data_IF_737956539207
#
_entry.id   IF_737956539207
#
_cell.length_a   1.000
_cell.length_b   1.000
_cell.length_c   1.000
_cell.angle_alpha   90.00
_cell.angle_beta   90.00
_cell.angle_gamma   90.00
#
_symmetry.space_group_name_H-M   'P 1'
#
loop_
_entity.id
_entity.type
_entity.pdbx_description
1 polymer ?
#
# COMPACT_ATOMS: atom_id res chain seq x y z
N UNK A 1 3.06 6.42 -19.66
CA UNK A 1 1.95 5.71 -20.12
C UNK A 1 0.44 6.39 -20.53
N UNK A 2 0.23 6.37 -21.70
CA UNK A 2 -1.40 7.05 -21.33
C UNK A 2 -2.49 5.95 -20.99
N UNK A 3 -3.04 6.26 -19.51
CA UNK A 3 -4.30 5.68 -19.69
C UNK A 3 -5.57 6.09 -20.37
N UNK A 4 -5.91 5.14 -20.51
CA UNK A 4 -7.60 5.04 -21.37
C UNK A 4 -7.91 6.03 -20.15
N UNK A 5 -9.32 6.16 -20.66
CA UNK A 5 -10.36 6.59 -19.88
C UNK A 5 -11.21 5.83 -18.93
N UNK A 6 -11.53 4.33 -19.75
CA UNK A 6 -12.19 3.87 -18.28
C UNK A 6 -11.17 3.20 -17.36
N UNK A 7 -9.79 2.97 -17.44
CA UNK A 7 -8.67 2.61 -16.32
C UNK A 7 -8.56 3.50 -15.73
N UNK A 8 -8.63 4.89 -15.93
CA UNK A 8 -8.57 5.81 -15.14
C UNK A 8 -10.19 6.22 -14.44
N UNK A 9 -10.97 5.68 -15.32
CA UNK A 9 -12.22 5.67 -13.78
C UNK A 9 -12.54 4.73 -12.79
N UNK A 10 -11.99 3.62 -13.46
CA UNK A 10 -12.20 2.55 -12.40
C UNK A 10 -10.83 2.46 -11.28
N UNK A 11 -9.74 3.46 -11.63
CA UNK A 11 -8.90 3.69 -10.51
C UNK A 11 -9.50 4.73 -9.86
N UNK A 12 -9.94 6.11 -10.15
CA UNK A 12 -10.99 6.77 -9.21
C UNK A 12 -12.08 6.04 -7.99
N UNK A 13 -12.52 4.80 -8.87
CA UNK A 13 -13.81 3.93 -7.95
C UNK A 13 -12.66 3.19 -6.94
N UNK A 14 -11.53 2.96 -7.26
CA UNK A 14 -10.66 2.11 -6.34
C UNK A 14 -10.39 2.97 -5.04
N UNK A 15 -10.04 4.31 -5.68
CA UNK A 15 -9.94 5.35 -4.74
C UNK A 15 -10.92 5.59 -3.58
N UNK A 16 -12.41 5.88 -4.26
CA UNK A 16 -13.51 6.25 -3.28
C UNK A 16 -13.68 4.87 -2.61
N UNK A 17 -14.09 3.82 -3.12
CA UNK A 17 -13.80 2.79 -2.15
C UNK A 17 -13.32 2.45 -1.15
N UNK A 18 -11.75 2.68 -1.93
CA UNK A 18 -10.44 2.43 -0.15
C UNK A 18 -10.71 3.54 0.20
N UNK A 19 -11.67 4.65 0.35
CA UNK A 19 -11.94 6.14 1.40
C UNK A 19 -12.56 5.33 1.77
N UNK A 20 -13.57 4.70 1.25
CA UNK A 20 -15.17 4.23 2.16
C UNK A 20 -14.99 3.19 3.51
N UNK A 21 -13.55 2.89 3.86
CA UNK A 21 -13.37 2.12 4.85
C UNK A 21 -13.05 2.73 5.55
N UNK A 22 -13.24 2.50 7.23
CA UNK A 22 -12.83 3.07 7.82
C UNK A 22 -10.96 3.30 8.37
N UNK A 23 -11.10 4.42 9.12
CA UNK A 23 -9.08 4.77 9.12
C UNK A 23 -7.97 3.59 9.26
N UNK A 24 -8.83 2.33 10.44
CA UNK A 24 -8.20 0.97 10.68
C UNK A 24 -7.73 0.31 9.45
N UNK A 25 -9.18 -0.03 8.98
CA UNK A 25 -8.88 -1.22 8.10
C UNK A 25 -8.21 -0.59 6.77
N UNK A 26 -8.44 0.84 6.32
CA UNK A 26 -7.59 1.31 4.85
C UNK A 26 -6.47 1.18 5.63
N UNK A 27 -5.91 1.33 6.74
CA UNK A 27 -4.80 1.66 7.10
C UNK A 27 -3.77 0.06 6.96
N UNK A 28 -4.41 -1.00 7.92
CA UNK A 28 -4.30 -2.09 8.09
C UNK A 28 -4.17 -2.70 6.56
N UNK A 29 -4.89 -2.38 5.44
CA UNK A 29 -5.02 -2.87 4.33
C UNK A 29 -3.87 -2.45 3.38
N UNK A 30 -3.49 -1.45 3.03
CA UNK A 30 -2.66 -0.53 2.44
C UNK A 30 -1.26 -0.97 3.24
N UNK A 31 -1.00 -0.95 4.66
CA UNK A 31 0.29 -1.47 5.25
C UNK A 31 0.40 -2.53 4.66
N UNK A 32 -0.70 -3.74 4.40
CA UNK A 32 -0.65 -4.97 3.94
C UNK A 32 -0.30 -5.23 2.41
N UNK A 33 -0.46 -4.23 1.45
CA UNK A 33 -0.14 -4.06 0.50
C UNK A 33 1.10 -3.99 0.43
N UNK A 34 1.53 -3.20 1.05
CA UNK A 34 3.33 -2.14 1.12
C UNK A 34 4.35 -3.20 2.11
N UNK A 35 3.43 -4.29 2.87
CA UNK A 35 4.41 -4.92 3.88
C UNK A 35 4.21 -6.12 3.35
N UNK A 36 4.02 -6.64 2.02
CA UNK A 36 3.87 -8.11 1.76
C UNK A 36 4.63 -9.14 1.34
N UNK A 37 5.06 -9.65 3.22
CA UNK A 37 5.90 -10.58 3.32
C UNK A 37 5.78 -10.54 4.70
N UNK A 38 5.14 -11.76 4.52
CA UNK A 38 5.41 -12.70 6.59
C UNK A 38 6.16 -13.48 6.97
N UNK A 39 7.21 -12.45 6.00
CA UNK A 39 8.97 -12.96 6.61
C UNK A 39 9.77 -12.04 7.11
N UNK A 40 9.00 -10.49 6.75
CA UNK A 40 9.78 -9.34 6.99
C UNK A 40 10.69 -8.75 6.06
N UNK A 41 10.80 -9.93 5.29
CA UNK A 41 11.75 -9.37 3.77
C UNK A 41 10.47 -8.72 3.39
N UNK A 42 10.82 -7.24 2.64
CA UNK A 42 9.83 -6.52 2.27
C UNK A 42 10.61 -7.10 0.64
N UNK A 43 9.20 -7.16 0.20
CA UNK A 43 9.74 -7.03 -1.29
C UNK A 43 9.93 -5.70 -1.46
N UNK A 44 10.94 -5.26 -2.16
CA UNK A 44 11.35 -3.92 -2.85
C UNK A 44 10.46 -2.95 -3.36
N UNK A 45 9.55 -2.67 -2.29
CA UNK A 45 8.42 -1.54 -2.53
C UNK A 45 9.38 -0.15 -2.77
N UNK A 46 9.17 0.75 -3.59
CA UNK A 46 9.95 1.55 -4.05
C UNK A 46 9.42 2.67 -3.07
N UNK A 47 11.18 3.55 -2.74
CA UNK A 47 11.11 4.37 -1.60
C UNK A 47 10.54 5.21 -1.88
N UNK A 48 10.02 5.46 -3.05
CA UNK A 48 9.40 6.53 -3.34
C UNK A 48 7.99 6.24 -3.05
N UNK A 49 7.16 4.95 -3.24
CA UNK A 49 6.10 4.59 -2.99
C UNK A 49 5.60 4.55 -1.59
N UNK A 50 6.62 4.25 -0.48
CA UNK A 50 6.54 4.74 0.61
C UNK A 50 6.87 5.88 1.26
N UNK A 51 7.60 6.88 0.35
CA UNK A 51 7.53 8.07 0.93
C UNK A 51 6.05 9.07 0.15
N UNK A 52 5.72 8.33 -0.64
CA UNK A 52 4.40 9.04 -1.29
C UNK A 52 3.30 8.24 -0.39
N UNK A 53 3.18 6.94 0.63
CA UNK A 53 2.35 7.15 1.71
C UNK A 53 2.30 7.12 2.67
N UNK A 54 3.74 8.25 3.07
CA UNK A 54 3.74 9.18 4.32
C UNK A 54 4.69 8.24 5.22
N UNK A 55 5.40 6.83 4.78
CA UNK A 55 6.36 6.07 5.23
C UNK A 55 7.14 6.98 5.51
N UNK A 56 7.78 6.98 6.82
CA UNK A 56 9.63 8.01 7.28
C UNK A 56 10.32 7.13 7.08
N UNK A 57 11.35 6.93 6.57
CA UNK A 57 12.86 6.06 6.62
C UNK A 57 13.39 6.37 8.31
N UNK A 58 14.08 5.82 9.00
CA UNK A 58 14.43 6.12 9.98
C UNK A 58 15.86 5.67 10.06
N UNK A 59 16.90 6.43 9.94
CA UNK A 59 18.28 6.56 9.89
C UNK A 59 18.95 5.15 10.73
N UNK A 60 19.44 4.57 10.45
CA UNK A 60 20.30 3.31 11.77
C UNK A 60 20.95 3.91 12.70
N UNK A 61 21.20 5.16 12.29
CA UNK A 61 22.35 5.85 13.21
C UNK A 61 21.74 6.57 14.51
N UNK A 62 20.78 6.45 15.02
CA UNK A 62 19.99 6.88 16.02
C UNK A 62 20.18 5.75 17.13
N UNK A 63 20.59 4.25 16.82
CA UNK A 63 20.72 3.69 17.81
C UNK A 63 22.30 3.64 18.37
N UNK A 64 22.95 4.54 19.33
CA UNK A 64 23.84 4.93 19.80
C UNK A 64 23.73 3.70 21.03
N UNK A 65 24.18 2.79 21.18
CA UNK A 65 25.02 2.03 22.28
C UNK A 65 26.10 1.09 21.74
N UNK A 66 27.31 0.78 22.41
CA UNK A 66 28.25 0.11 21.66
C UNK A 66 28.28 -1.43 22.31
N UNK A 67 29.36 -2.25 20.92
CA UNK A 67 29.79 -3.02 21.28
C UNK A 67 29.30 -4.31 20.44
N UNK A 68 30.05 -5.56 19.92
CA UNK A 68 29.94 -6.67 19.38
C UNK A 68 28.58 -7.31 18.88
N UNK A 69 28.96 -7.41 17.42
CA UNK A 69 28.96 -8.66 16.94
C UNK A 69 29.14 -8.35 15.76
N UNK A 70 30.48 -9.25 14.56
CA UNK A 70 30.17 -9.33 13.33
C UNK A 70 29.73 -9.96 12.63
N UNK A 71 27.81 -9.30 12.44
CA UNK A 71 27.35 -10.09 11.20
C UNK A 71 26.73 -8.82 10.39
N UNK A 72 27.68 -8.96 9.18
CA UNK A 72 27.20 -7.86 8.02
C UNK A 72 26.37 -7.75 7.39
N UNK A 73 24.97 -7.67 8.74
CA UNK A 73 23.67 -7.03 7.68
C UNK A 73 23.71 -5.74 7.98
N UNK A 74 23.99 -4.66 7.34
CA UNK A 74 23.25 -3.50 7.48
C UNK A 74 21.71 -3.30 8.19
N UNK A 75 21.54 -2.50 9.33
CA UNK A 75 20.47 -2.55 9.53
C UNK A 75 19.73 -1.92 8.60
N UNK A 76 19.16 -2.58 7.52
CA UNK A 76 17.74 -2.62 6.70
C UNK A 76 17.02 -1.08 7.03
N UNK A 77 17.00 0.07 6.53
CA UNK A 77 16.51 1.49 6.54
C UNK A 77 15.27 1.19 7.24
N UNK A 78 14.81 1.48 8.65
CA UNK A 78 13.66 1.05 9.32
C UNK A 78 12.44 1.89 8.96
N UNK A 79 11.42 1.03 7.74
CA UNK A 79 10.74 2.46 7.72
C UNK A 79 9.47 2.19 8.70
N UNK A 80 8.97 3.60 9.37
CA UNK A 80 7.81 3.70 10.04
C UNK A 80 6.85 3.94 9.76
N UNK A 81 5.55 3.05 9.78
CA UNK A 81 3.57 3.81 9.45
C UNK A 81 3.63 4.53 9.38
N UNK A 82 3.00 5.84 8.23
CA UNK A 82 1.83 6.95 8.74
C UNK A 82 1.23 6.71 9.99
N UNK A 83 0.38 6.92 10.19
CA UNK A 83 -0.85 7.10 11.37
C UNK A 83 -2.03 7.17 10.51
N UNK A 84 -3.63 6.20 10.98
CA UNK A 84 -4.16 5.78 10.02
C UNK A 84 -5.15 7.35 9.30
N UNK A 85 -5.00 8.10 9.98
CA UNK A 85 -5.66 9.37 9.93
C UNK A 85 -4.69 10.21 8.73
N UNK A 86 -3.51 10.33 8.84
CA UNK A 86 -2.33 10.80 7.67
C UNK A 86 -2.39 10.17 6.38
N UNK A 87 -2.41 9.02 6.60
CA UNK A 87 -2.27 8.28 5.40
C UNK A 87 -3.70 8.31 4.33
N UNK A 88 -5.05 8.83 5.03
CA UNK A 88 -6.71 8.40 4.42
C UNK A 88 -6.04 10.07 3.97
N UNK A 89 -5.66 11.42 5.02
CA UNK A 89 -5.10 12.57 4.35
C UNK A 89 -4.44 12.48 3.26
N UNK A 90 -3.43 11.65 3.29
CA UNK A 90 -2.67 11.53 2.13
C UNK A 90 -3.51 11.15 0.90
N UNK A 91 -3.91 10.09 0.60
CA UNK A 91 -4.85 9.23 -0.31
C UNK A 91 -6.06 10.22 -0.79
N UNK A 92 -6.56 11.21 -0.32
CA UNK A 92 -7.43 12.00 -0.43
C UNK A 92 -7.02 12.78 -1.51
N UNK A 93 -5.78 13.81 -1.13
CA UNK A 93 -5.02 14.32 -1.46
C UNK A 93 -4.39 13.90 -3.01
N UNK A 94 -4.05 12.82 -2.84
CA UNK A 94 -3.38 12.54 -4.71
C UNK A 94 -4.56 12.57 -5.36
N UNK A 95 -4.08 12.61 -6.71
CA UNK A 95 -4.60 12.87 -7.94
C UNK A 95 -4.61 11.69 -8.69
N UNK A 96 -5.18 11.03 -8.99
CA UNK A 96 -5.42 9.84 -9.67
C UNK A 96 -4.43 9.19 -10.30
N UNK A 97 -3.59 9.98 -11.02
CA UNK A 97 -2.10 9.41 -11.93
C UNK A 97 -1.45 8.97 -10.51
N UNK A 98 -0.97 9.69 -9.41
CA UNK A 98 0.02 9.28 -8.17
C UNK A 98 -0.99 8.34 -7.69
N UNK A 99 -2.43 8.29 -7.30
CA UNK A 99 -2.87 7.19 -6.39
C UNK A 99 -2.73 5.69 -7.31
N UNK A 100 -2.26 6.29 -8.67
CA UNK A 100 -2.43 4.87 -9.78
C UNK A 100 -1.15 4.18 -9.65
N UNK A 101 -0.45 5.03 -9.58
CA UNK A 101 1.24 5.04 -9.42
C UNK A 101 1.61 4.69 -7.88
N UNK A 102 1.10 5.11 -6.98
CA UNK A 102 1.67 4.38 -5.54
C UNK A 102 0.74 3.19 -5.41
N UNK A 103 -0.59 3.68 -4.81
CA UNK A 103 -1.36 2.87 -4.23
C UNK A 103 -1.66 1.31 -4.93
N UNK A 104 -2.45 1.71 -6.23
CA UNK A 104 -2.91 0.46 -6.91
C UNK A 104 -1.63 -0.36 -7.63
N UNK A 105 -0.32 0.15 -7.82
CA UNK A 105 0.99 -0.47 -8.09
C UNK A 105 1.08 -1.40 -6.55
N UNK A 106 0.97 -0.97 -5.84
CA UNK A 106 1.55 -2.13 -3.79
C UNK A 106 0.62 -2.42 -4.35
N UNK A 107 -1.17 -2.41 -4.47
CA UNK A 107 -2.06 -3.12 -4.33
C UNK A 107 -1.94 -4.62 -5.26
N UNK A 108 -0.84 -4.33 -6.68
CA UNK A 108 -1.31 -5.22 -7.46
C UNK A 108 -0.26 -6.12 -7.30
N UNK A 109 1.31 -5.93 -6.87
CA UNK A 109 2.05 -6.68 -6.22
C UNK A 109 1.57 -7.43 -5.06
N UNK A 110 1.10 -7.23 -4.36
CA UNK A 110 1.13 -8.00 -3.17
C UNK A 110 -0.21 -8.61 -3.44
N UNK A 111 -1.35 -8.36 -3.92
CA UNK A 111 -2.51 -9.48 -4.13
C UNK A 111 -2.19 -10.41 -5.53
N UNK A 112 -1.62 -9.53 -6.58
CA UNK A 112 -1.58 -11.15 -7.73
C UNK A 112 -0.75 -12.46 -7.44
N UNK A 113 -0.15 -12.40 -6.11
CA UNK A 113 -0.01 -13.63 -5.67
C UNK A 113 -1.09 -14.30 -5.04
N UNK A 114 -2.13 -14.12 -4.67
CA UNK A 114 -3.18 -14.55 -3.99
C UNK A 114 -4.49 -14.44 -5.17
N UNK A 115 -4.46 -13.52 -5.94
CA UNK A 115 -5.39 -13.47 -7.09
C UNK A 115 -4.59 -13.18 -8.42
N UNK A 116 -3.89 -14.76 -8.94
CA UNK A 116 -3.34 -14.13 -10.25
C UNK A 116 -4.15 -14.10 -11.43
N UNK A 117 -5.87 -14.75 -11.92
CA UNK A 117 -6.46 -14.27 -12.10
C UNK A 117 -7.02 -12.70 -12.89
N UNK A 118 -6.74 -11.72 -11.66
CA UNK A 118 -7.36 -10.83 -11.85
C UNK A 118 -6.17 -9.74 -12.53
N UNK A 119 -5.47 -10.41 -13.72
CA UNK A 119 -4.11 -9.76 -14.21
C UNK A 119 -5.02 -9.12 -15.71
N UNK A 120 -5.59 -10.03 -16.32
CA UNK A 120 -6.26 -9.80 -17.47
C UNK A 120 -6.69 -8.48 -17.91
N UNK A 121 -5.93 -7.63 -18.04
CA UNK A 121 -6.08 -6.43 -18.98
C UNK A 121 -6.53 -4.99 -17.96
N UNK A 122 -7.37 -5.06 -18.26
CA UNK A 122 -8.00 -3.50 -17.65
C UNK A 122 -9.01 -3.81 -16.13
N UNK A 123 -9.15 -5.16 -15.97
CA UNK A 123 -9.89 -5.71 -15.28
C UNK A 123 -9.46 -5.70 -13.64
N UNK A 124 -7.86 -5.55 -13.01
CA UNK A 124 -7.75 -5.45 -12.06
C UNK A 124 -8.31 -4.45 -11.16
N UNK A 125 -8.20 -3.15 -11.66
CA UNK A 125 -8.66 -1.84 -10.85
C UNK A 125 -10.29 -2.21 -10.96
N UNK A 126 -11.02 -3.25 -11.31
CA UNK A 126 -12.73 -3.25 -11.53
C UNK A 126 -12.53 -4.70 -10.50
N UNK A 127 -11.77 -5.47 -10.10
CA UNK A 127 -11.63 -6.47 -9.05
C UNK A 127 -11.22 -5.88 -7.85
N UNK A 128 -10.50 -4.99 -8.00
CA UNK A 128 -10.33 -4.12 -6.65
C UNK A 128 -11.65 -3.42 -5.96
N UNK A 129 -11.83 -2.72 -7.31
CA UNK A 129 -13.23 -2.04 -6.38
C UNK A 129 -14.20 -2.67 -5.81
N UNK A 130 -14.29 -3.63 -6.56
CA UNK A 130 -15.50 -5.19 -6.13
C UNK A 130 -14.59 -5.42 -4.70
N UNK A 131 -13.64 -5.85 -4.41
CA UNK A 131 -13.54 -6.76 -3.28
C UNK A 131 -13.00 -5.16 -2.71
N UNK A 132 -12.79 -4.69 -2.31
CA UNK A 132 -13.07 -3.22 -1.07
C UNK A 132 -14.62 -3.00 -0.98
N UNK A 133 -15.72 -2.72 -1.91
CA UNK A 133 -17.27 -2.91 -1.39
C UNK A 133 -17.58 -4.65 -0.89
N UNK A 134 -16.90 -5.49 -1.07
CA UNK A 134 -17.23 -6.47 -0.11
C UNK A 134 -16.76 -6.84 1.31
N UNK A 135 -15.65 -5.97 1.39
CA UNK A 135 -14.96 -5.78 2.71
C UNK A 135 -15.68 -4.94 3.68
N UNK A 136 -16.47 -3.81 2.96
CA UNK A 136 -17.13 -2.86 3.56
C UNK A 136 -19.01 -3.66 4.11
N UNK A 137 -18.89 -4.37 3.05
CA UNK A 137 -20.15 -5.04 3.33
C UNK A 137 -19.90 -6.34 4.68
N UNK A 138 -19.28 -6.76 4.67
CA UNK A 138 -19.20 -7.68 5.69
C UNK A 138 -19.30 -6.93 7.19
N UNK A 139 -20.30 -7.26 7.82
CA UNK A 139 -20.27 -7.14 9.11
C UNK A 139 -19.32 -7.78 10.22
N UNK A 140 -18.67 -6.34 10.33
CA UNK A 140 -17.14 -6.84 11.26
C UNK A 140 -18.19 -7.83 12.53
N UNK A 141 -17.88 -8.67 12.66
CA UNK A 141 -18.49 -9.76 13.91
C UNK A 141 -17.94 -8.94 14.88
N UNK A 142 -18.11 -8.70 16.27
CA UNK A 142 -18.39 -8.50 17.24
C UNK A 142 -18.30 -9.34 18.19
#
# INVERSE_FOLDING_TARGET
MKMNSQSRSFAKQVQVDLLALDDADLFQLVNQWVRSNSAGIYFDVPEEVLSALGYTCVPAESQTLPHLSYTSEMPAAQWLAPTPHQLRSLITNMDVNAFTHHVISAAFQSLHVTYPDWYEGVTFNAHLANHLRQMKKRPTSN
#
